data_IF_943236313551
#
_entry.id   IF_943236313551
#
_cell.length_a   1.000
_cell.length_b   1.000
_cell.length_c   1.000
_cell.angle_alpha   90.00
_cell.angle_beta   90.00
_cell.angle_gamma   90.00
#
_symmetry.space_group_name_H-M   'P 1'
#
loop_
_entity.id
_entity.type
_entity.pdbx_description
1 polymer ?
#
# COMPACT_ATOMS: atom_id res chain seq x y z
N UNK A 1 10.89 -30.86 -8.71
CA UNK A 1 12.03 -29.43 -8.19
C UNK A 1 10.68 -28.33 -8.58
N UNK A 2 11.24 -27.28 -7.42
CA UNK A 2 9.68 -26.07 -7.40
C UNK A 2 9.96 -25.02 -8.35
N UNK A 3 8.89 -24.80 -8.73
CA UNK A 3 9.00 -23.33 -9.89
C UNK A 3 10.05 -22.83 -9.08
N UNK A 4 10.33 -21.35 -9.96
CA UNK A 4 11.10 -20.31 -9.29
C UNK A 4 10.19 -19.29 -8.77
N UNK A 5 10.74 -18.66 -7.91
CA UNK A 5 9.34 -17.15 -7.49
C UNK A 5 10.30 -16.34 -6.99
N UNK A 6 9.85 -15.17 -7.20
CA UNK A 6 10.21 -14.15 -6.34
C UNK A 6 9.37 -14.24 -5.10
N UNK A 7 10.15 -14.16 -3.72
CA UNK A 7 9.52 -13.85 -2.79
C UNK A 7 10.23 -12.32 -1.88
N UNK A 8 9.19 -11.97 -1.62
CA UNK A 8 8.74 -10.39 -0.94
C UNK A 8 7.94 -10.22 -0.06
N UNK A 9 8.72 -9.71 1.43
CA UNK A 9 8.24 -9.87 2.66
C UNK A 9 7.98 -8.26 3.13
N UNK A 10 7.50 -7.51 3.21
CA UNK A 10 7.47 -6.54 3.70
C UNK A 10 6.56 -6.48 5.33
N UNK A 11 7.16 -5.50 6.41
CA UNK A 11 6.91 -5.54 7.81
C UNK A 11 6.82 -3.63 8.02
N UNK A 12 5.66 -3.23 7.84
CA UNK A 12 5.48 -1.98 8.22
C UNK A 12 5.21 -1.38 9.83
N UNK A 13 5.78 -0.63 10.33
CA UNK A 13 5.55 0.10 11.84
C UNK A 13 4.86 1.68 11.59
N UNK A 14 3.09 1.05 11.16
CA UNK A 14 2.38 2.30 11.06
C UNK A 14 2.19 3.16 12.52
N UNK A 15 1.91 4.56 12.71
CA UNK A 15 1.55 4.95 13.97
C UNK A 15 0.56 4.40 14.67
N UNK A 16 0.32 4.67 16.15
CA UNK A 16 -0.57 3.93 16.74
C UNK A 16 -2.33 4.45 16.33
N UNK A 17 -2.97 3.76 16.31
CA UNK A 17 -4.38 4.06 15.98
C UNK A 17 -4.50 4.53 14.56
N UNK A 18 -3.32 4.05 13.73
CA UNK A 18 -3.38 3.99 12.09
C UNK A 18 -4.31 2.99 11.94
N UNK A 19 -5.60 3.36 11.32
CA UNK A 19 -6.58 1.83 10.68
C UNK A 19 -5.86 1.29 9.22
N UNK A 20 -5.74 -0.40 9.15
CA UNK A 20 -5.12 -0.72 8.14
C UNK A 20 -6.38 -0.59 6.58
N UNK A 21 -5.90 -0.35 6.05
CA UNK A 21 -6.19 -0.20 4.35
C UNK A 21 -7.44 -1.68 3.86
N UNK A 22 -7.98 -1.65 3.15
CA UNK A 22 -8.79 -2.51 3.10
C UNK A 22 -7.95 -4.29 2.19
N UNK A 23 -7.85 -4.84 2.80
CA UNK A 23 -7.09 -6.27 2.50
C UNK A 23 -5.51 -5.80 2.59
N UNK A 24 -5.30 -5.04 3.28
CA UNK A 24 -3.86 -5.12 3.70
C UNK A 24 -3.17 -5.18 5.43
N UNK A 25 -2.33 -5.45 5.70
CA UNK A 25 -2.41 -6.01 6.70
C UNK A 25 -0.30 -5.17 6.86
N UNK A 26 -0.11 -4.73 8.02
CA UNK A 26 1.25 -4.66 8.37
C UNK A 26 2.20 -5.48 7.92
N UNK A 27 2.21 -6.52 8.08
CA UNK A 27 3.27 -7.94 7.88
C UNK A 27 2.83 -8.41 6.72
N UNK A 28 3.00 -8.71 5.84
CA UNK A 28 2.84 -9.65 4.42
C UNK A 28 3.66 -10.69 3.50
N UNK A 29 3.98 -11.59 3.44
CA UNK A 29 4.45 -12.17 2.31
C UNK A 29 3.88 -12.27 1.18
N UNK A 30 4.76 -12.14 -0.01
CA UNK A 30 4.30 -12.49 -1.38
C UNK A 30 5.07 -12.95 -1.73
N UNK A 31 4.81 -14.20 -3.07
CA UNK A 31 5.32 -14.76 -3.59
C UNK A 31 4.88 -14.85 -5.21
N UNK A 32 5.97 -14.50 -5.90
CA UNK A 32 5.00 -14.20 -7.46
C UNK A 32 6.16 -15.31 -8.51
N UNK A 33 5.54 -16.30 -8.72
CA UNK A 33 6.05 -17.45 -9.46
C UNK A 33 6.38 -16.95 -10.73
N UNK A 34 7.42 -17.33 -11.47
CA UNK A 34 8.69 -16.89 -12.33
C UNK A 34 7.17 -18.29 -13.32
N UNK A 35 6.75 -17.56 -14.50
CA UNK A 35 5.87 -19.06 -15.43
C UNK A 35 7.05 -18.60 -16.36
N UNK A 36 7.45 -20.09 -16.87
CA UNK A 36 8.01 -20.65 -17.97
C UNK A 36 7.45 -20.67 -19.01
N UNK A 37 6.94 -20.52 -20.23
CA UNK A 37 6.28 -21.48 -21.14
C UNK A 37 7.09 -22.02 -22.00
N UNK A 38 7.35 -23.27 -21.51
CA UNK A 38 7.17 -24.52 -22.04
C UNK A 38 9.07 -25.10 -22.84
N UNK A 39 8.91 -26.41 -22.89
CA UNK A 39 10.75 -26.45 -22.96
C UNK A 39 11.10 -26.82 -24.70
N UNK A 40 10.92 -25.43 -25.43
CA UNK A 40 11.59 -25.57 -27.10
C UNK A 40 12.58 -24.70 -26.80
N UNK A 41 13.49 -25.12 -27.21
CA UNK A 41 14.76 -24.12 -27.24
C UNK A 41 15.10 -22.96 -26.97
N UNK A 42 14.47 -21.95 -26.34
CA UNK A 42 14.42 -20.78 -26.31
C UNK A 42 14.16 -20.44 -24.67
N UNK A 43 14.29 -21.39 -24.10
CA UNK A 43 14.28 -21.52 -22.31
C UNK A 43 14.66 -20.16 -21.85
N UNK A 44 15.96 -19.73 -22.45
CA UNK A 44 16.33 -18.42 -21.43
C UNK A 44 15.51 -17.49 -21.64
N UNK A 45 15.23 -17.41 -22.89
CA UNK A 45 14.44 -16.28 -23.25
C UNK A 45 13.20 -16.03 -22.45
N UNK A 46 12.51 -17.09 -22.83
CA UNK A 46 11.20 -17.38 -22.00
C UNK A 46 11.35 -17.27 -20.62
N UNK A 47 12.07 -17.87 -20.13
CA UNK A 47 12.42 -17.58 -18.18
C UNK A 47 12.74 -16.07 -18.32
N UNK A 48 13.38 -15.29 -19.16
CA UNK A 48 13.42 -13.60 -18.64
C UNK A 48 12.44 -12.75 -19.22
N UNK A 49 11.65 -13.03 -19.61
CA UNK A 49 9.91 -13.09 -20.01
C UNK A 49 9.09 -12.97 -19.31
N UNK A 50 9.16 -14.52 -18.54
CA UNK A 50 8.38 -14.97 -17.31
C UNK A 50 8.82 -13.99 -16.10
N UNK A 51 9.75 -14.05 -15.98
CA UNK A 51 10.83 -13.26 -15.01
C UNK A 51 10.97 -11.74 -14.67
N UNK A 52 10.31 -11.08 -16.24
CA UNK A 52 10.18 -9.57 -16.12
C UNK A 52 8.05 -9.21 -15.54
N UNK A 53 7.73 -10.54 -16.55
CA UNK A 53 6.49 -9.94 -15.96
C UNK A 53 6.24 -10.19 -14.45
N UNK A 54 6.33 -11.40 -14.21
CA UNK A 54 6.49 -12.02 -12.51
C UNK A 54 7.53 -10.17 -11.45
N UNK A 55 8.57 -9.83 -12.30
CA UNK A 55 8.75 -8.47 -11.15
C UNK A 55 7.48 -6.92 -11.54
N UNK A 56 7.13 -7.38 -12.83
CA UNK A 56 5.92 -6.37 -13.07
C UNK A 56 4.80 -6.71 -12.33
N UNK A 57 4.42 -7.63 -11.69
CA UNK A 57 3.27 -8.06 -10.70
C UNK A 57 3.70 -7.48 -9.96
N UNK A 58 4.66 -8.28 -9.12
CA UNK A 58 5.06 -7.83 -8.00
C UNK A 58 5.31 -6.41 -7.30
N UNK A 59 5.71 -5.52 -8.73
CA UNK A 59 6.17 -4.02 -8.58
C UNK A 59 4.43 -3.60 -8.43
N UNK A 60 3.27 -3.87 -9.48
CA UNK A 60 2.11 -3.28 -9.07
C UNK A 60 1.32 -3.64 -7.73
N UNK A 61 1.20 -4.71 -7.70
CA UNK A 61 0.81 -5.35 -6.45
C UNK A 61 1.25 -4.55 -4.74
N UNK A 62 2.93 -4.82 -5.37
CA UNK A 62 3.81 -4.21 -3.55
C UNK A 62 3.31 -2.59 -3.63
N UNK A 63 2.89 -1.83 -4.75
CA UNK A 63 2.84 -0.52 -5.03
C UNK A 63 1.54 0.25 -5.01
N UNK A 64 0.38 -1.09 -5.09
CA UNK A 64 -0.68 -0.51 -4.70
C UNK A 64 -0.95 -0.88 -2.91
N UNK A 65 -0.57 -2.11 -2.42
CA UNK A 65 -0.76 -2.18 -1.20
C UNK A 65 0.45 -0.56 -0.39
N UNK A 66 1.40 -0.45 -0.52
CA UNK A 66 2.20 0.52 0.10
C UNK A 66 1.74 1.61 -0.32
N UNK A 67 1.35 2.45 -1.32
CA UNK A 67 0.10 3.15 -1.44
C UNK A 67 -0.62 3.69 -0.75
N UNK A 68 -2.01 2.22 -0.78
CA UNK A 68 -3.03 2.46 0.40
C UNK A 68 -2.34 2.82 1.50
N UNK A 69 -1.28 1.86 2.66
CA UNK A 69 -0.64 2.16 3.68
C UNK A 69 -0.15 3.70 3.59
N UNK A 70 0.55 4.51 2.90
CA UNK A 70 0.55 6.12 2.95
C UNK A 70 -0.22 6.61 3.01
N UNK A 71 -1.27 6.33 2.18
CA UNK A 71 -2.73 7.27 2.15
C UNK A 71 -3.52 7.02 3.54
N UNK A 72 -3.48 5.80 4.38
CA UNK A 72 -4.24 5.25 4.98
C UNK A 72 -3.65 6.65 6.41
N UNK A 73 -2.04 6.64 6.65
CA UNK A 73 -1.36 7.03 7.31
C UNK A 73 -1.59 8.89 7.30
N UNK A 74 -1.28 9.29 6.12
CA UNK A 74 -1.57 10.62 5.82
C UNK A 74 -3.15 11.29 5.92
N UNK A 75 -3.80 9.98 5.91
CA UNK A 75 -5.39 10.17 6.64
C UNK A 75 -4.89 10.58 8.23
N UNK A 76 -4.61 10.11 8.23
CA UNK A 76 -4.57 10.08 9.79
C UNK A 76 -3.88 11.10 10.42
N UNK A 77 -2.97 11.29 9.77
CA UNK A 77 -1.97 13.07 10.73
C UNK A 77 -2.76 14.13 9.88
N UNK A 78 -3.65 14.11 9.01
CA UNK A 78 -4.25 15.18 9.03
C UNK A 78 -5.95 15.29 9.84
N UNK A 79 -6.14 14.76 10.25
CA UNK A 79 -7.24 14.29 11.30
C UNK A 79 -6.98 14.77 12.50
N UNK A 80 -5.19 15.11 12.86
CA UNK A 80 -4.28 15.26 14.35
C UNK A 80 -4.64 16.96 13.87
N UNK A 81 -4.39 16.81 12.94
CA UNK A 81 -4.35 19.11 12.64
C UNK A 81 -5.80 19.87 13.24
N UNK A 82 -7.17 18.79 12.62
CA UNK A 82 -8.34 19.67 13.24
C UNK A 82 -9.07 19.85 14.44
N UNK A 83 -7.77 18.88 15.31
CA UNK A 83 -8.54 18.67 16.88
C UNK A 83 -8.08 20.32 17.01
N UNK A 84 -8.20 21.16 16.47
CA UNK A 84 -8.58 22.74 17.62
C UNK A 84 -9.98 22.74 17.94
N UNK A 85 -10.66 21.99 18.52
CA UNK A 85 -11.99 22.46 19.08
C UNK A 85 -12.10 23.76 19.57
N UNK A 86 -12.52 24.93 18.61
CA UNK A 86 -12.72 26.10 19.16
C UNK A 86 -13.93 25.72 20.25
N UNK A 87 -13.45 26.26 21.40
CA UNK A 87 -14.41 26.77 22.40
C UNK A 87 -15.48 26.61 22.28
N UNK A 88 -16.42 26.03 23.40
CA UNK A 88 -18.02 26.64 23.63
C UNK A 88 -17.48 28.24 24.11
N UNK A 89 -18.00 29.03 23.16
CA UNK A 89 -18.15 30.21 23.42
C UNK A 89 -19.66 30.51 22.88
N UNK A 90 -20.67 30.22 23.79
CA UNK A 90 -22.40 31.21 23.36
C UNK A 90 -22.52 32.38 22.81
N UNK A 91 -22.42 32.46 21.61
CA UNK A 91 -22.82 33.99 20.79
C UNK A 91 -24.46 33.58 20.17
N UNK A 92 -24.96 34.18 20.59
CA UNK A 92 -26.77 34.41 20.72
C UNK A 92 -26.20 35.92 20.37
N UNK A 93 -27.23 36.01 19.31
CA UNK A 93 -27.29 37.52 18.57
C UNK A 93 -25.75 38.45 17.86
N UNK A 94 -26.09 38.55 16.25
CA UNK A 94 -27.20 39.67 15.65
C UNK A 94 -26.56 40.65 15.50
N UNK A 95 -26.91 41.22 14.22
CA UNK A 95 -26.12 42.44 14.03
C UNK A 95 -25.71 43.69 14.98
N UNK A 96 -24.51 43.95 14.45
CA UNK A 96 -24.71 45.87 13.76
C UNK A 96 -23.27 46.46 13.34
N UNK A 97 -23.29 47.44 12.65
CA UNK A 97 -22.42 47.90 11.93
C UNK A 97 -21.35 48.69 12.37
N UNK A 98 -19.86 49.24 12.10
CA UNK A 98 -19.55 50.11 12.04
C UNK A 98 -17.97 49.75 10.74
#
# INVERSE_FOLDING_TARGET
MAAPAISITYELHPPPGTSAPQNCTSTKDHEFIVQSLGAAEDTLKNYYEGLRQAIAQAKGTLGEELTAWRDAVGSGEQSKEVKVKKGEDEEELDEDEE
#
